data_IF_951939882843
#
_entry.id   IF_951939882843
#
_cell.length_a   1.000
_cell.length_b   1.000
_cell.length_c   1.000
_cell.angle_alpha   90.00
_cell.angle_beta   90.00
_cell.angle_gamma   90.00
#
_symmetry.space_group_name_H-M   'P 1'
#
loop_
_entity.id
_entity.type
_entity.pdbx_description
1 polymer ?
#
# COMPACT_ATOMS: atom_id res chain seq x y z
N UNK A 1 24.54 -32.49 30.67
CA UNK A 1 23.93 -31.34 30.15
C UNK A 1 24.67 -30.39 30.07
N UNK A 2 24.95 -29.41 30.62
CA UNK A 2 26.03 -28.03 30.08
C UNK A 2 27.28 -28.77 29.51
N UNK A 3 28.04 -29.58 30.09
CA UNK A 3 29.56 -30.49 29.32
C UNK A 3 28.94 -30.98 27.94
N UNK A 4 27.99 -31.29 27.78
CA UNK A 4 27.41 -32.19 26.33
C UNK A 4 27.13 -30.75 25.21
N UNK A 5 26.43 -29.72 25.77
CA UNK A 5 26.43 -29.11 25.06
C UNK A 5 28.39 -27.78 24.45
N UNK A 6 28.45 -28.21 25.33
CA UNK A 6 29.74 -27.68 25.32
C UNK A 6 30.89 -28.42 24.78
N UNK A 7 31.11 -29.67 24.35
CA UNK A 7 32.01 -31.27 23.95
C UNK A 7 30.82 -30.70 22.66
N UNK A 8 29.72 -30.70 22.03
CA UNK A 8 29.40 -30.49 20.52
C UNK A 8 30.05 -29.47 20.39
N UNK A 9 29.44 -28.33 20.49
CA UNK A 9 29.72 -26.66 20.23
C UNK A 9 31.33 -26.71 19.75
N UNK A 10 32.38 -27.20 20.43
CA UNK A 10 33.76 -27.57 20.16
C UNK A 10 33.63 -27.95 19.09
N UNK A 11 33.27 -29.44 18.80
CA UNK A 11 33.35 -30.18 17.84
C UNK A 11 33.05 -29.56 16.71
N UNK A 12 31.94 -28.90 16.29
CA UNK A 12 31.02 -28.49 15.42
C UNK A 12 31.35 -26.92 15.02
N UNK A 13 32.53 -26.38 15.76
CA UNK A 13 32.89 -24.86 15.31
C UNK A 13 33.68 -25.29 13.57
N UNK A 14 33.31 -24.18 13.12
CA UNK A 14 33.68 -23.86 12.28
C UNK A 14 35.59 -23.39 11.58
N UNK A 15 36.14 -23.39 10.89
CA UNK A 15 37.48 -23.38 10.72
C UNK A 15 38.10 -21.98 11.04
N UNK A 16 37.35 -20.76 11.60
CA UNK A 16 37.04 -19.86 11.44
C UNK A 16 37.49 -19.78 13.04
N UNK A 17 37.16 -20.82 13.83
CA UNK A 17 36.71 -20.69 15.34
C UNK A 17 35.81 -20.17 15.83
N UNK A 18 34.46 -20.03 15.23
CA UNK A 18 33.07 -20.13 15.19
C UNK A 18 31.80 -20.61 15.07
N UNK A 19 30.41 -20.58 15.84
CA UNK A 19 29.77 -21.11 15.40
C UNK A 19 28.76 -20.72 14.04
N UNK A 20 28.36 -21.79 13.81
CA UNK A 20 27.08 -21.56 12.13
C UNK A 20 25.40 -21.33 13.24
N UNK A 21 25.09 -20.70 12.86
CA UNK A 21 23.48 -20.63 13.44
C UNK A 21 22.80 -21.65 12.92
N UNK A 22 22.49 -22.80 12.06
CA UNK A 22 21.92 -23.91 11.33
C UNK A 22 22.52 -24.97 12.50
N UNK A 23 23.90 -25.02 12.82
CA UNK A 23 24.51 -25.94 13.32
C UNK A 23 24.14 -25.94 15.00
N UNK A 24 24.47 -24.94 15.59
CA UNK A 24 23.37 -24.23 17.00
C UNK A 24 21.86 -24.69 17.02
N UNK A 25 21.15 -24.77 15.99
CA UNK A 25 19.58 -25.18 16.17
C UNK A 25 19.76 -26.70 15.83
N UNK A 26 20.65 -27.30 15.05
CA UNK A 26 20.51 -29.14 15.28
C UNK A 26 21.27 -29.73 16.46
N UNK A 27 22.09 -28.93 17.42
CA UNK A 27 22.51 -29.04 18.90
C UNK A 27 21.38 -29.19 19.93
N UNK A 28 20.71 -27.59 20.13
CA UNK A 28 19.55 -27.38 20.35
C UNK A 28 18.38 -28.50 20.53
N UNK A 29 18.01 -28.92 19.27
CA UNK A 29 17.32 -30.52 18.65
C UNK A 29 17.49 -31.61 19.06
N UNK A 30 18.78 -31.93 18.76
CA UNK A 30 19.61 -33.11 19.59
C UNK A 30 19.57 -33.30 20.63
N UNK A 31 19.54 -32.51 21.46
CA UNK A 31 20.04 -32.47 23.19
C UNK A 31 18.54 -31.90 23.88
N UNK A 32 17.68 -31.60 23.12
CA UNK A 32 16.35 -31.27 23.40
C UNK A 32 16.50 -29.88 24.49
N UNK A 33 17.48 -29.30 24.27
CA UNK A 33 17.28 -27.68 24.85
C UNK A 33 16.88 -26.74 24.09
N UNK A 34 16.60 -25.03 25.11
CA UNK A 34 16.69 -24.20 24.66
C UNK A 34 17.32 -23.82 23.65
N UNK A 35 17.36 -23.01 22.60
CA UNK A 35 18.43 -22.62 21.74
C UNK A 35 19.50 -21.16 22.60
N UNK A 36 18.14 -20.59 23.44
CA UNK A 36 19.08 -19.70 24.32
C UNK A 36 20.23 -20.38 24.57
N UNK A 37 20.27 -21.79 25.90
CA UNK A 37 21.01 -21.82 26.25
C UNK A 37 22.23 -22.47 25.61
N UNK A 38 22.36 -23.39 24.39
CA UNK A 38 23.31 -23.21 23.09
C UNK A 38 24.38 -21.87 23.05
N UNK A 39 23.00 -20.60 22.69
CA UNK A 39 23.52 -19.51 22.75
C UNK A 39 24.85 -18.60 23.78
N UNK A 40 24.12 -19.39 25.05
CA UNK A 40 24.25 -18.80 26.54
C UNK A 40 25.83 -19.52 26.70
N UNK A 41 25.77 -20.80 26.44
CA UNK A 41 27.11 -21.90 26.31
C UNK A 41 28.29 -21.59 25.36
N UNK A 42 27.72 -21.43 24.54
CA UNK A 42 28.74 -20.51 23.25
C UNK A 42 29.49 -19.73 23.77
N UNK A 43 28.76 -18.54 24.19
CA UNK A 43 28.80 -17.34 25.03
C UNK A 43 29.98 -17.45 25.93
N UNK A 44 29.98 -18.61 26.86
CA UNK A 44 30.45 -18.33 28.24
C UNK A 44 32.29 -19.48 27.47
N UNK A 45 32.30 -19.65 27.14
CA UNK A 45 33.14 -20.92 26.40
C UNK A 45 34.44 -19.92 25.06
N UNK A 46 33.69 -18.50 25.01
CA UNK A 46 34.15 -17.50 24.50
C UNK A 46 34.55 -18.37 22.35
N UNK A 47 33.19 -19.01 22.35
CA UNK A 47 32.87 -19.00 20.82
C UNK A 47 31.88 -18.38 20.22
N UNK A 48 31.93 -17.29 19.46
CA UNK A 48 30.90 -16.66 18.82
C UNK A 48 29.74 -17.42 17.60
N UNK A 49 28.55 -17.46 17.18
CA UNK A 49 27.95 -17.88 16.34
C UNK A 49 27.68 -16.84 15.42
N UNK A 50 28.00 -17.07 13.99
CA UNK A 50 27.94 -16.63 12.60
C UNK A 50 26.35 -16.70 12.30
N UNK A 51 26.49 -15.26 11.48
CA UNK A 51 25.11 -14.93 10.96
C UNK A 51 23.86 -15.85 11.17
N UNK A 52 22.76 -15.51 11.68
CA UNK A 52 21.93 -15.85 11.98
C UNK A 52 20.76 -15.06 11.09
N UNK A 53 20.35 -15.81 9.63
CA UNK A 53 19.53 -14.65 8.81
C UNK A 53 18.20 -14.75 9.48
N UNK A 54 17.76 -15.29 10.53
CA UNK A 54 16.70 -14.50 11.43
C UNK A 54 16.94 -13.91 12.39
N UNK A 55 18.04 -13.15 12.80
CA UNK A 55 18.24 -12.43 13.52
C UNK A 55 18.15 -12.70 15.44
N UNK A 56 17.71 -13.78 15.15
CA UNK A 56 17.88 -14.39 17.09
C UNK A 56 19.08 -14.75 17.76
N UNK A 57 20.19 -14.16 16.94
CA UNK A 57 21.68 -13.75 17.86
C UNK A 57 22.06 -12.69 17.95
N UNK A 58 21.40 -11.72 17.30
CA UNK A 58 21.73 -10.08 17.69
C UNK A 58 21.10 -9.62 18.74
N UNK A 59 21.51 -8.82 19.69
CA UNK A 59 21.53 -8.40 20.94
C UNK A 59 20.30 -7.20 20.98
N UNK A 60 18.99 -8.15 20.99
CA UNK A 60 17.76 -7.69 21.75
C UNK A 60 18.36 -7.49 23.38
N UNK A 61 19.28 -6.58 23.43
CA UNK A 61 19.53 -5.90 24.65
C UNK A 61 18.41 -4.77 24.48
N UNK A 62 17.06 -4.94 25.12
CA UNK A 62 15.85 -3.89 25.80
C UNK A 62 16.75 -3.53 26.94
N UNK A 63 17.72 -3.01 26.82
CA UNK A 63 18.37 -1.42 27.87
C UNK A 63 17.46 -1.13 28.67
N UNK A 64 17.82 -1.24 30.05
CA UNK A 64 16.77 -0.61 31.14
C UNK A 64 16.13 0.92 30.51
N UNK A 65 17.16 1.74 30.03
CA UNK A 65 16.91 3.04 29.17
C UNK A 65 15.89 3.24 28.21
N UNK A 66 15.52 2.13 27.59
CA UNK A 66 14.88 2.09 26.82
C UNK A 66 13.24 1.72 26.92
N UNK A 67 13.25 1.05 28.67
CA UNK A 67 11.55 0.86 29.46
C UNK A 67 11.53 2.28 30.25
N UNK A 68 12.42 2.92 30.52
CA UNK A 68 12.64 4.21 31.32
C UNK A 68 12.11 5.39 30.71
N UNK A 69 12.69 5.22 29.14
CA UNK A 69 12.27 6.23 28.22
C UNK A 69 11.02 6.30 27.65
N UNK A 70 10.33 5.02 27.21
CA UNK A 70 9.03 4.57 27.07
C UNK A 70 8.05 4.73 28.24
N UNK A 71 8.51 4.70 29.70
CA UNK A 71 7.48 5.02 30.39
C UNK A 71 7.19 6.64 30.60
N UNK A 72 8.22 7.49 30.42
CA UNK A 72 8.13 8.83 30.30
C UNK A 72 7.43 9.46 29.00
N UNK A 73 7.63 8.45 28.05
CA UNK A 73 6.68 8.92 26.85
C UNK A 73 5.40 8.49 26.93
N UNK A 74 4.98 7.41 27.84
CA UNK A 74 3.38 6.76 27.67
C UNK A 74 2.83 7.94 28.19
N UNK A 75 2.73 8.80 28.82
CA UNK A 75 1.74 9.75 29.13
C UNK A 75 1.42 10.99 28.55
N UNK A 76 2.22 10.86 27.09
CA UNK A 76 2.01 11.74 25.80
C UNK A 76 1.85 10.84 24.55
N UNK A 77 2.00 10.10 25.00
CA UNK A 77 1.33 8.80 24.06
C UNK A 77 -0.49 9.01 23.43
N UNK A 78 -1.12 9.04 21.98
CA UNK A 78 -2.44 8.90 22.27
C UNK A 78 -2.59 7.46 22.63
N UNK A 79 -4.29 7.30 22.11
CA UNK A 79 -4.56 5.83 21.91
C UNK A 79 -4.06 5.26 21.21
N UNK A 80 -3.69 5.85 19.78
CA UNK A 80 -3.50 5.00 18.65
C UNK A 80 -1.90 4.75 18.75
N UNK A 81 -1.02 5.00 20.07
CA UNK A 81 0.51 4.78 19.81
C UNK A 81 0.61 6.05 19.02
N UNK A 82 0.51 6.93 18.98
CA UNK A 82 1.25 8.33 18.14
C UNK A 82 1.49 9.15 19.41
N UNK A 83 2.74 10.14 19.19
CA UNK A 83 3.15 10.96 20.03
C UNK A 83 3.56 12.16 19.12
N UNK A 84 3.25 13.29 19.47
CA UNK A 84 3.86 14.78 18.41
C UNK A 84 5.26 14.82 18.65
N UNK A 85 6.04 15.23 17.53
CA UNK A 85 6.93 15.54 17.36
C UNK A 85 7.78 16.43 18.45
N UNK A 86 6.80 17.50 18.69
CA UNK A 86 7.36 18.56 19.48
C UNK A 86 7.35 17.73 21.03
N UNK A 87 7.02 17.02 21.69
CA UNK A 87 6.99 16.21 22.42
C UNK A 87 7.80 14.87 22.65
N UNK A 88 8.03 14.24 20.94
CA UNK A 88 9.39 13.24 21.11
C UNK A 88 10.56 14.19 21.35
N UNK A 89 10.56 15.72 20.77
CA UNK A 89 11.70 16.27 20.55
C UNK A 89 12.00 16.76 22.61
N UNK A 90 11.64 17.20 22.99
CA UNK A 90 11.63 17.60 24.67
C UNK A 90 11.90 16.43 25.43
N UNK A 91 10.77 15.07 25.27
CA UNK A 91 11.55 14.04 26.07
C UNK A 91 13.02 13.13 25.41
N UNK A 92 13.68 14.44 24.84
CA UNK A 92 15.41 13.91 23.84
C UNK A 92 16.10 14.60 24.50
N UNK A 93 15.53 15.67 25.40
CA UNK A 93 16.29 16.40 26.16
C UNK A 93 17.26 16.26 26.96
N UNK A 94 18.53 16.25 26.82
CA UNK A 94 18.95 15.38 27.82
C UNK A 94 19.77 13.87 27.74
N UNK A 95 18.83 13.19 27.21
CA UNK A 95 18.77 11.95 26.59
C UNK A 95 18.95 12.01 25.04
N UNK A 96 19.04 12.05 24.08
CA UNK A 96 19.40 12.32 22.80
C UNK A 96 18.19 11.61 21.91
N UNK A 97 18.28 12.34 20.95
CA UNK A 97 16.59 11.93 19.80
C UNK A 97 17.01 10.73 19.11
N UNK A 98 18.47 10.09 18.92
CA UNK A 98 18.93 8.89 18.48
C UNK A 98 18.37 7.85 19.61
N UNK A 99 18.19 7.85 20.67
CA UNK A 99 17.44 6.78 21.96
C UNK A 99 16.19 6.79 21.53
N UNK A 100 15.64 8.37 21.42
CA UNK A 100 14.12 8.34 21.71
C UNK A 100 13.47 7.39 20.18
N UNK A 101 13.93 7.88 19.34
CA UNK A 101 14.09 7.20 17.75
C UNK A 101 13.74 5.64 17.92
N UNK A 102 14.68 4.95 18.64
CA UNK A 102 14.89 3.91 18.72
C UNK A 102 14.20 3.36 19.59
N UNK A 103 13.80 3.95 20.53
CA UNK A 103 12.44 3.57 21.54
C UNK A 103 11.06 3.66 21.03
N UNK A 104 10.93 4.93 20.03
CA UNK A 104 9.55 5.24 19.08
C UNK A 104 9.65 3.72 18.52
N UNK A 105 10.65 3.72 17.66
CA UNK A 105 10.77 2.63 16.62
C UNK A 105 10.34 0.99 17.35
N UNK A 106 11.30 1.10 18.37
CA UNK A 106 10.73 0.34 19.22
C UNK A 106 9.68 -1.04 19.74
N UNK A 107 8.66 0.29 20.02
CA UNK A 107 7.33 0.15 20.93
C UNK A 107 6.28 0.41 19.86
N UNK A 108 6.96 0.63 18.37
CA UNK A 108 5.75 0.59 17.31
C UNK A 108 5.12 2.20 17.44
N UNK A 109 5.63 3.11 18.26
CA UNK A 109 4.76 4.67 18.10
C UNK A 109 5.18 5.59 17.07
N UNK A 110 3.82 5.58 16.51
CA UNK A 110 4.15 6.65 15.43
C UNK A 110 4.11 8.18 15.49
N UNK A 111 5.57 9.29 15.02
CA UNK A 111 5.35 10.65 15.30
C UNK A 111 4.65 11.38 14.23
N UNK A 112 3.95 12.20 14.77
CA UNK A 112 3.32 13.41 14.24
C UNK A 112 3.57 14.41 14.22
N UNK A 113 3.54 15.36 13.26
CA UNK A 113 3.59 16.74 12.89
C UNK A 113 5.57 16.59 13.20
N UNK A 114 6.43 16.51 12.42
CA UNK A 114 8.02 16.52 12.79
C UNK A 114 8.16 17.41 11.18
N UNK A 115 7.87 18.48 11.69
CA UNK A 115 8.74 19.95 10.56
C UNK A 115 10.11 19.80 10.29
N UNK A 116 10.52 19.66 11.26
CA UNK A 116 12.09 19.47 11.18
C UNK A 116 12.95 18.08 10.50
N UNK A 117 12.17 17.41 10.09
CA UNK A 117 12.41 16.03 9.66
C UNK A 117 13.26 15.24 11.30
N UNK A 118 13.20 15.31 12.29
CA UNK A 118 14.33 14.56 13.48
C UNK A 118 13.51 13.28 13.12
N UNK A 119 12.51 12.96 13.21
CA UNK A 119 11.66 11.91 13.38
C UNK A 119 10.79 11.37 11.82
N UNK A 120 11.00 9.60 11.92
CA UNK A 120 10.26 9.32 10.40
C UNK A 120 9.03 9.73 10.36
N UNK A 121 7.83 10.26 10.11
CA UNK A 121 6.79 10.35 10.46
C UNK A 121 5.97 9.23 9.17
N UNK A 122 4.90 8.31 9.80
CA UNK A 122 3.82 8.00 9.49
C UNK A 122 2.89 8.93 9.31
N UNK A 123 3.09 9.51 7.62
CA UNK A 123 1.54 9.71 6.93
C UNK A 123 0.66 9.04 6.98
N UNK A 124 0.14 8.82 7.92
CA UNK A 124 -1.35 7.77 7.52
C UNK A 124 -1.82 7.37 6.29
N UNK A 125 -2.12 6.94 5.64
CA UNK A 125 -3.25 6.68 4.57
C UNK A 125 -4.41 7.90 4.52
N UNK A 126 -3.39 8.79 3.46
CA UNK A 126 -4.30 10.07 3.13
C UNK A 126 -5.81 9.26 2.33
N UNK A 127 -6.82 9.81 3.51
CA UNK A 127 -8.40 9.45 2.44
C UNK A 127 -8.01 10.61 1.41
N UNK A 128 -8.50 9.40 0.31
CA UNK A 128 -9.19 9.72 -1.18
C UNK A 128 -10.27 9.73 -1.85
N UNK A 129 -10.34 10.54 -2.47
CA UNK A 129 -11.60 10.60 -3.39
C UNK A 129 -11.62 10.04 -4.38
N UNK A 130 -12.78 9.25 -4.97
CA UNK A 130 -12.89 8.46 -5.55
C UNK A 130 -14.87 9.10 -6.45
N UNK A 131 -14.41 9.26 -8.34
CA UNK A 131 -15.36 9.57 -8.22
C UNK A 131 -16.41 8.73 -9.63
N UNK A 132 -17.37 8.38 -9.67
CA UNK A 132 -18.10 7.62 -10.05
C UNK A 132 -19.28 8.26 -11.73
N UNK A 133 -18.96 8.67 -12.76
CA UNK A 133 -19.95 9.72 -13.20
C UNK A 133 -20.67 8.61 -14.06
N UNK A 134 -21.88 8.91 -14.52
CA UNK A 134 -22.67 8.44 -15.26
C UNK A 134 -23.71 9.30 -15.66
N UNK A 135 -24.46 9.25 -17.08
CA UNK A 135 -25.54 9.59 -17.47
C UNK A 135 -26.40 8.67 -17.71
N UNK A 136 -28.11 9.28 -17.70
CA UNK A 136 -29.06 8.26 -17.94
C UNK A 136 -29.89 9.31 -18.89
N UNK A 137 -31.04 8.93 -19.41
CA UNK A 137 -32.08 10.00 -20.20
C UNK A 137 -33.34 10.02 -18.84
N UNK A 138 -34.53 10.75 -19.48
CA UNK A 138 -35.65 10.82 -18.61
C UNK A 138 -36.10 9.86 -17.91
N UNK A 139 -36.27 8.60 -19.28
CA UNK A 139 -36.83 7.01 -18.81
C UNK A 139 -35.76 6.44 -18.00
N UNK A 140 -34.93 6.90 -17.64
CA UNK A 140 -33.78 6.10 -16.77
C UNK A 140 -32.80 4.98 -17.46
N UNK A 141 -32.67 5.11 -18.97
CA UNK A 141 -31.61 4.32 -19.71
C UNK A 141 -30.40 5.40 -19.63
N UNK A 142 -29.33 4.10 -18.78
CA UNK A 142 -28.05 4.55 -18.78
C UNK A 142 -27.31 4.51 -20.22
N UNK A 143 -26.86 5.79 -20.33
CA UNK A 143 -26.28 6.11 -21.58
C UNK A 143 -25.06 5.85 -21.66
N UNK A 144 -23.96 6.66 -21.07
CA UNK A 144 -22.74 6.89 -20.20
C UNK A 144 -22.14 6.49 -19.25
N UNK A 145 -20.93 5.54 -18.93
CA UNK A 145 -20.95 5.00 -17.65
C UNK A 145 -19.85 3.72 -17.94
N UNK A 146 -19.09 3.25 -17.18
CA UNK A 146 -18.14 2.27 -17.23
C UNK A 146 -18.22 1.58 -18.02
N UNK A 147 -19.47 0.52 -18.14
CA UNK A 147 -19.79 -0.49 -18.90
C UNK A 147 -20.10 0.12 -20.13
N UNK A 148 -20.86 0.93 -21.01
CA UNK A 148 -21.81 1.49 -22.07
C UNK A 148 -20.44 1.81 -23.11
N UNK A 149 -19.64 2.78 -21.78
CA UNK A 149 -18.65 3.75 -22.96
C UNK A 149 -17.25 2.80 -23.15
N UNK A 150 -17.01 1.35 -22.58
CA UNK A 150 -15.96 0.74 -22.65
C UNK A 150 -16.48 -0.21 -24.38
N UNK A 151 -17.84 -0.57 -24.41
CA UNK A 151 -18.07 -1.14 -25.63
C UNK A 151 -17.62 -0.14 -26.49
N UNK A 152 -17.90 0.63 -26.89
CA UNK A 152 -17.80 1.74 -28.00
C UNK A 152 -15.78 2.02 -28.11
N UNK A 153 -15.36 2.26 -26.71
CA UNK A 153 -13.90 2.19 -27.00
C UNK A 153 -12.98 0.94 -27.72
N UNK A 154 -13.90 -0.60 -26.78
CA UNK A 154 -13.24 -1.66 -27.48
C UNK A 154 -13.38 -1.63 -28.71
N UNK A 155 -14.59 -1.08 -29.47
CA UNK A 155 -14.91 -1.29 -30.66
C UNK A 155 -13.78 -0.51 -31.43
N UNK A 156 -14.03 0.89 -30.85
CA UNK A 156 -13.08 1.66 -31.84
C UNK A 156 -11.45 1.04 -31.85
N UNK A 157 -10.85 0.25 -30.99
CA UNK A 157 -9.74 -0.36 -30.63
C UNK A 157 -9.75 -0.97 -32.10
N UNK A 158 -10.62 -2.27 -31.60
CA UNK A 158 -10.87 -3.41 -32.21
C UNK A 158 -11.93 -3.88 -33.86
N UNK A 159 -12.30 -2.49 -33.97
CA UNK A 159 -13.06 -2.36 -35.46
C UNK A 159 -14.32 -3.74 -35.47
N UNK A 160 -14.63 -4.52 -34.26
CA UNK A 160 -15.33 -5.62 -34.21
C UNK A 160 -15.73 -5.69 -33.20
N UNK A 161 -17.33 -5.86 -33.18
CA UNK A 161 -18.29 -5.73 -31.46
C UNK A 161 -18.10 -6.99 -31.10
N UNK A 162 -18.09 -8.42 -31.48
CA UNK A 162 -17.86 -9.55 -31.29
C UNK A 162 -16.20 -9.67 -30.67
N UNK A 163 -15.80 -8.93 -30.81
CA UNK A 163 -14.58 -8.73 -30.06
C UNK A 163 -14.38 -7.87 -28.90
N UNK A 164 -15.50 -6.81 -29.08
CA UNK A 164 -15.75 -6.26 -27.99
C UNK A 164 -16.76 -6.69 -26.69
N UNK A 165 -18.01 -7.77 -27.32
CA UNK A 165 -18.64 -8.58 -26.62
C UNK A 165 -17.48 -9.84 -25.76
N UNK A 166 -16.52 -10.25 -26.57
CA UNK A 166 -15.67 -11.54 -25.55
C UNK A 166 -14.55 -10.58 -24.74
N UNK A 167 -13.84 -9.43 -25.15
CA UNK A 167 -12.92 -8.85 -24.22
C UNK A 167 -14.03 -7.99 -22.82
N UNK A 168 -15.34 -7.87 -22.57
CA UNK A 168 -15.98 -7.83 -21.39
C UNK A 168 -16.76 -8.52 -21.26
N UNK A 169 -16.84 -9.70 -21.66
CA UNK A 169 -17.08 -10.80 -20.70
C UNK A 169 -18.75 -10.70 -21.10
N UNK A 170 -19.15 -10.11 -22.47
CA UNK A 170 -20.92 -10.38 -22.81
C UNK A 170 -21.14 -10.87 -23.39
N UNK A 171 -22.92 -11.26 -24.02
CA UNK A 171 -23.31 -11.68 -25.12
C UNK A 171 -23.42 -10.61 -25.73
N UNK A 172 -22.97 -11.01 -26.99
CA UNK A 172 -23.09 -10.01 -28.58
C UNK A 172 -23.93 -9.24 -28.57
N UNK A 173 -25.67 -10.03 -27.96
CA UNK A 173 -26.96 -9.80 -28.35
C UNK A 173 -27.01 -8.54 -27.26
N UNK A 174 -26.35 -8.54 -26.17
CA UNK A 174 -26.23 -7.44 -25.04
C UNK A 174 -25.34 -6.19 -25.36
N UNK A 175 -24.03 -6.49 -25.85
CA UNK A 175 -24.03 -5.79 -26.81
C UNK A 175 -24.04 -4.53 -27.71
N UNK A 176 -24.82 -5.46 -28.46
CA UNK A 176 -25.63 -4.57 -29.41
C UNK A 176 -26.91 -3.90 -29.14
N UNK A 177 -27.84 -4.39 -27.65
CA UNK A 177 -28.52 -4.03 -27.35
C UNK A 177 -27.65 -2.42 -26.69
N UNK A 178 -26.85 -2.71 -26.15
CA UNK A 178 -26.34 -1.05 -25.95
C UNK A 178 -26.49 -0.24 -26.94
N UNK A 179 -25.49 -0.25 -27.50
CA UNK A 179 -25.52 0.65 -28.69
C UNK A 179 -26.68 0.74 -29.66
N UNK A 180 -27.38 -0.11 -29.61
CA UNK A 180 -29.27 0.51 -30.75
C UNK A 180 -29.54 1.68 -29.11
N UNK A 181 -29.78 1.24 -27.69
CA UNK A 181 -30.23 2.19 -27.10
C UNK A 181 -29.45 3.41 -26.88
N UNK A 182 -28.00 3.33 -27.23
CA UNK A 182 -27.41 4.58 -27.34
C UNK A 182 -27.77 5.41 -28.78
N UNK A 183 -27.65 4.98 -29.91
CA UNK A 183 -28.07 5.19 -31.24
C UNK A 183 -29.59 5.84 -31.02
N UNK A 184 -30.57 5.26 -30.31
CA UNK A 184 -32.00 5.48 -30.15
C UNK A 184 -31.46 6.88 -29.82
N UNK A 185 -31.21 6.85 -28.62
CA UNK A 185 -31.05 8.33 -27.55
C UNK A 185 -30.57 9.41 -28.16
N UNK A 186 -29.18 9.28 -29.57
CA UNK A 186 -28.56 10.41 -29.91
C UNK A 186 -29.67 10.98 -31.49
N UNK A 187 -30.49 9.87 -31.81
CA UNK A 187 -31.28 10.25 -33.25
C UNK A 187 -30.30 10.00 -34.24
N UNK A 188 -29.41 9.11 -33.84
CA UNK A 188 -28.70 8.85 -35.41
C UNK A 188 -27.82 7.42 -34.64
N UNK A 189 -27.54 6.63 -36.07
CA UNK A 189 -26.70 5.34 -35.67
C UNK A 189 -24.73 5.90 -35.09
N UNK A 190 -24.76 5.16 -34.05
CA UNK A 190 -23.45 5.43 -33.85
C UNK A 190 -22.64 4.35 -34.69
N UNK A 191 -22.79 3.33 -35.51
CA UNK A 191 -22.13 2.34 -35.78
C UNK A 191 -21.98 2.10 -37.33
N UNK A 192 -20.98 2.27 -38.44
CA UNK A 192 -21.23 1.12 -39.15
C UNK A 192 -21.10 -0.34 -39.54
N UNK A 193 -22.12 -0.76 -39.78
CA UNK A 193 -22.01 -2.19 -40.09
C UNK A 193 -21.53 -2.68 -41.54
N UNK A 194 -20.54 -3.48 -42.34
CA UNK A 194 -20.68 -3.89 -43.14
C UNK A 194 -20.77 -5.58 -43.11
N UNK A 195 -22.05 -6.16 -43.69
CA UNK A 195 -22.16 -7.39 -44.19
C UNK A 195 -21.15 -8.11 -45.06
N UNK A 196 -21.07 -9.19 -44.83
CA UNK A 196 -20.16 -10.17 -46.01
C UNK A 196 -19.03 -10.68 -44.16
N UNK A 197 -18.57 -12.14 -45.20
CA UNK A 197 -17.23 -12.47 -44.60
C UNK A 197 -16.53 -12.07 -45.61
N UNK A 198 -15.19 -11.42 -44.79
CA UNK A 198 -13.77 -10.60 -45.55
C UNK A 198 -13.31 -10.31 -44.66
N UNK A 199 -11.86 -9.91 -44.89
CA UNK A 199 -11.21 -8.73 -44.15
C UNK A 199 -11.60 -7.23 -43.74
N UNK A 200 -12.68 -6.70 -44.39
CA UNK A 200 -13.44 -6.04 -44.26
C UNK A 200 -14.76 -5.97 -43.43
N UNK A 201 -14.87 -7.09 -43.21
CA UNK A 201 -16.47 -7.23 -42.36
C UNK A 201 -16.37 -6.91 -41.09
N UNK A 202 -17.18 -6.13 -40.21
CA UNK A 202 -17.03 -5.87 -39.16
C UNK A 202 -17.90 -4.89 -38.44
N UNK A 203 -17.89 -4.26 -37.73
CA UNK A 203 -18.49 -2.87 -36.95
C UNK A 203 -17.44 -2.10 -36.38
N UNK A 204 -17.97 -0.61 -37.46
CA UNK A 204 -17.02 0.32 -37.01
C UNK A 204 -17.58 1.64 -36.41
N UNK A 205 -17.14 2.26 -35.76
CA UNK A 205 -18.03 3.59 -34.97
C UNK A 205 -17.39 4.44 -36.25
N UNK A 206 -18.86 5.22 -36.13
CA UNK A 206 -18.63 6.67 -36.75
C UNK A 206 -17.72 7.69 -36.41
N UNK A 207 -17.92 9.11 -37.08
CA UNK A 207 -17.63 9.94 -36.61
C UNK A 207 -18.14 10.74 -35.55
N UNK A 208 -19.97 10.39 -35.03
CA UNK A 208 -20.51 10.86 -33.72
C UNK A 208 -20.35 10.05 -32.73
N UNK A 209 -19.74 8.80 -33.23
CA UNK A 209 -19.72 7.97 -31.73
C UNK A 209 -18.14 8.51 -31.20
N UNK A 210 -17.27 8.44 -31.58
CA UNK A 210 -15.59 8.87 -31.62
C UNK A 210 -15.78 10.54 -30.75
N UNK A 211 -16.69 11.20 -31.33
CA UNK A 211 -16.99 12.29 -30.14
C UNK A 211 -17.61 12.69 -29.35
N UNK A 212 -18.77 11.43 -29.01
CA UNK A 212 -19.59 11.13 -27.73
C UNK A 212 -18.06 10.60 -26.55
N UNK A 213 -17.55 9.66 -27.10
CA UNK A 213 -16.73 9.21 -26.22
C UNK A 213 -15.60 10.20 -25.78
N UNK A 214 -14.75 11.17 -26.73
CA UNK A 214 -14.18 12.15 -26.04
C UNK A 214 -14.52 13.45 -25.34
N UNK A 215 -15.98 13.26 -25.29
CA UNK A 215 -16.64 13.99 -24.69
C UNK A 215 -17.34 14.09 -23.32
N UNK A 216 -17.96 12.69 -23.51
CA UNK A 216 -17.94 11.54 -21.71
C UNK A 216 -16.46 11.66 -20.85
N UNK A 217 -15.41 11.27 -21.69
CA UNK A 217 -13.95 11.47 -21.59
C UNK A 217 -13.85 12.67 -20.47
N UNK A 218 -14.02 14.06 -21.24
CA UNK A 218 -13.61 15.42 -20.89
C UNK A 218 -14.54 15.67 -19.44
N UNK A 219 -15.94 15.35 -19.61
CA UNK A 219 -16.65 15.42 -18.53
C UNK A 219 -16.19 14.61 -17.52
N UNK A 220 -15.93 13.11 -17.28
CA UNK A 220 -15.29 12.35 -16.20
C UNK A 220 -13.99 13.44 -15.57
N UNK A 221 -12.64 13.72 -16.34
CA UNK A 221 -11.81 14.33 -15.80
C UNK A 221 -11.84 15.61 -15.18
N UNK A 222 -12.84 16.38 -16.14
CA UNK A 222 -13.23 17.84 -15.42
C UNK A 222 -14.49 17.17 -13.66
N UNK A 223 -14.97 16.45 -13.77
CA UNK A 223 -15.95 15.98 -12.67
C UNK A 223 -14.71 15.92 -11.53
N UNK A 224 -13.74 14.79 -12.08
CA UNK A 224 -12.63 14.36 -10.98
C UNK A 224 -12.00 15.27 -10.44
N UNK A 225 -11.27 16.58 -11.49
CA UNK A 225 -10.43 17.29 -10.68
C UNK A 225 -11.07 18.04 -9.90
N UNK A 226 -12.53 18.67 -10.06
CA UNK A 226 -13.13 19.37 -9.35
C UNK A 226 -13.06 19.00 -7.96
N UNK A 227 -13.84 16.97 -7.93
CA UNK A 227 -13.61 16.63 -6.92
C UNK A 227 -12.82 16.59 -6.20
N UNK A 228 -11.07 16.47 -6.50
CA UNK A 228 -9.81 16.12 -6.20
C UNK A 228 -9.66 17.61 -5.45
N UNK A 229 -10.28 18.66 -6.29
CA UNK A 229 -10.08 19.99 -5.57
C UNK A 229 -11.21 20.25 -4.21
N UNK A 230 -12.20 19.69 -4.42
CA UNK A 230 -13.10 20.28 -3.26
C UNK A 230 -13.10 19.38 -1.97
N UNK A 231 -12.66 17.77 -2.18
CA UNK A 231 -11.79 17.07 -1.32
C UNK A 231 -10.54 17.75 -0.88
N UNK A 232 -9.77 18.30 -1.31
CA UNK A 232 -8.65 19.03 -0.49
C UNK A 232 -9.36 20.02 0.14
N UNK A 233 -9.85 21.46 0.02
CA UNK A 233 -10.34 22.26 0.29
C UNK A 233 -11.57 22.04 1.83
N UNK A 234 -12.15 20.62 1.60
CA UNK A 234 -13.18 20.19 2.77
C UNK A 234 -12.65 19.42 3.19
N UNK A 235 -11.50 18.24 3.28
CA UNK A 235 -11.19 16.99 3.97
C UNK A 235 -9.67 17.49 3.94
N UNK A 236 -9.03 18.29 3.73
CA UNK A 236 -7.80 18.11 3.91
C UNK A 236 -6.85 19.79 4.13
N UNK A 237 -7.88 20.52 4.28
CA UNK A 237 -7.58 22.21 4.65
C UNK A 237 -7.10 22.13 6.11
N UNK A 238 -7.94 21.52 6.91
CA UNK A 238 -7.88 22.11 8.04
C UNK A 238 -6.75 20.79 8.83
N UNK A 239 -6.00 20.50 7.65
CA UNK A 239 -4.67 20.15 8.30
C UNK A 239 -3.42 21.39 8.02
N UNK A 240 -4.15 21.93 6.70
CA UNK A 240 -2.94 23.41 6.92
C UNK A 240 -3.03 24.69 7.64
N UNK A 241 -4.43 24.81 8.38
CA UNK A 241 -4.74 25.95 9.02
C UNK A 241 -4.67 25.35 10.39
N UNK A 242 -4.21 24.25 10.55
CA UNK A 242 -3.23 23.87 12.21
C UNK A 242 -1.87 24.04 12.17
N UNK A 243 -1.34 24.36 10.79
CA UNK A 243 -0.05 24.64 10.40
C UNK A 243 0.11 26.09 10.89
N UNK A 244 -0.49 26.62 10.37
CA UNK A 244 -0.75 27.76 10.41
C UNK A 244 -0.82 28.76 11.66
N UNK A 245 -1.79 28.27 12.61
CA UNK A 245 -1.89 28.77 13.74
C UNK A 245 -1.32 28.62 15.03
N UNK A 246 0.11 27.20 15.10
CA UNK A 246 1.20 27.01 15.48
C UNK A 246 2.23 28.03 15.80
N UNK A 247 2.24 29.04 14.51
CA UNK A 247 2.95 30.19 14.16
C UNK A 247 2.78 31.50 14.44
N UNK A 248 2.16 31.45 14.85
CA UNK A 248 2.03 32.94 15.56
C UNK A 248 1.99 32.96 17.33
#
# INVERSE_FOLDING_TARGET
>A
MHKEIEELIIKFKNKNGRLDCGVAFKIAKKLDVDIGEVGKTATNIGIKIDSCELGQFGKLEKSDGSYIIYNNLKPKIDEKSRITCKDARDAGVGVGLKKIRSTLKNYNIDVKYCQLGCFKEKKGKKMIVKTKTWIENSDGDLLFGKGKTEILEVIAESGSMSKAAEILGMNYKKCWSHIQILSKNMGEDLVNTKQGGGDNAGTTLNPRAYELIKSYKQLQRDIEEYANKRFKELFLSDQEDRIKKDKI
#
